data_IF_083176195590
#
_entry.id   IF_083176195590
#
_cell.length_a   1.000
_cell.length_b   1.000
_cell.length_c   1.000
_cell.angle_alpha   90.00
_cell.angle_beta   90.00
_cell.angle_gamma   90.00
#
_symmetry.space_group_name_H-M   'P 1'
#
loop_
_entity.id
_entity.type
_entity.pdbx_description
1 polymer ?
#
# COMPACT_ATOMS: atom_id res chain seq x y z
N UNK A 1 -5.30 11.36 6.78
CA UNK A 1 -4.06 12.26 7.88
C UNK A 1 -5.43 13.24 8.85
N UNK A 2 -6.22 13.48 8.86
CA UNK A 2 -7.11 14.15 9.33
C UNK A 2 -8.29 13.42 10.40
N UNK A 3 -8.67 12.10 9.69
CA UNK A 3 -9.45 11.13 10.82
C UNK A 3 -8.64 10.25 11.95
N UNK A 4 -6.90 10.37 11.45
CA UNK A 4 -5.93 10.06 12.51
C UNK A 4 -5.51 10.82 13.58
N UNK A 5 -5.13 11.89 13.01
CA UNK A 5 -4.99 13.13 14.18
C UNK A 5 -6.74 13.46 15.24
N UNK A 6 -7.86 13.24 14.48
CA UNK A 6 -8.74 13.27 15.00
C UNK A 6 -9.05 11.93 16.43
N UNK A 7 -8.58 10.89 15.86
CA UNK A 7 -8.54 9.60 16.89
C UNK A 7 -7.59 10.10 18.06
N UNK A 8 -6.42 10.36 17.29
CA UNK A 8 -5.15 10.21 18.14
C UNK A 8 -5.80 11.65 19.15
N UNK A 9 -6.17 12.28 19.06
CA UNK A 9 -6.76 13.65 20.20
C UNK A 9 -4.77 14.96 19.54
N UNK A 10 -4.93 14.84 18.37
CA UNK A 10 -3.66 15.55 18.32
C UNK A 10 -4.15 16.43 17.17
N UNK A 11 -3.19 17.83 16.71
CA UNK A 11 -3.28 18.67 15.39
C UNK A 11 -2.88 17.84 14.19
N UNK A 12 -2.80 18.09 13.32
CA UNK A 12 -2.58 17.26 11.91
C UNK A 12 -0.88 18.00 11.78
N UNK A 13 -0.64 18.82 12.13
CA UNK A 13 0.47 19.44 12.28
C UNK A 13 1.70 18.54 13.03
N UNK A 14 1.26 18.08 14.12
CA UNK A 14 1.87 17.64 15.13
C UNK A 14 2.25 15.71 14.91
N UNK A 15 0.93 15.23 13.90
CA UNK A 15 1.02 14.21 13.37
C UNK A 15 2.30 13.77 12.34
N UNK A 16 2.30 15.17 11.26
CA UNK A 16 3.02 15.08 10.12
C UNK A 16 4.52 15.43 10.58
N UNK A 17 4.47 16.21 11.64
CA UNK A 17 6.01 16.59 12.19
C UNK A 17 6.86 15.32 12.35
N UNK A 18 5.62 14.92 13.77
CA UNK A 18 5.74 12.87 13.65
C UNK A 18 6.55 11.93 13.11
N UNK A 19 5.45 11.70 12.31
CA UNK A 19 5.41 11.22 10.85
C UNK A 19 7.16 11.17 10.30
N UNK A 20 7.41 12.75 9.56
CA UNK A 20 8.02 12.89 8.56
C UNK A 20 9.52 12.68 9.67
N UNK A 21 9.62 13.02 10.95
CA UNK A 21 10.95 13.62 11.66
C UNK A 21 11.48 11.83 12.11
N UNK A 22 10.79 11.01 11.78
CA UNK A 22 10.62 9.16 12.45
C UNK A 22 10.91 8.13 11.33
N UNK A 23 9.84 8.47 10.21
CA UNK A 23 9.83 7.48 8.78
C UNK A 23 10.68 8.02 7.65
N UNK A 24 11.03 9.43 8.07
CA UNK A 24 11.47 9.91 6.54
C UNK A 24 10.71 10.24 5.25
N UNK A 25 9.48 9.99 5.67
CA UNK A 25 8.20 10.08 4.33
C UNK A 25 7.07 10.85 4.79
N UNK A 26 6.28 11.20 3.75
CA UNK A 26 4.89 11.89 4.25
C UNK A 26 3.96 11.06 4.79
N UNK A 27 2.80 10.87 5.53
CA UNK A 27 1.59 10.40 5.70
C UNK A 27 0.80 9.10 5.11
N UNK A 28 1.02 9.60 3.46
CA UNK A 28 0.44 9.63 2.42
C UNK A 28 1.44 7.87 1.64
N UNK A 29 2.61 8.28 1.74
CA UNK A 29 3.58 7.32 1.17
C UNK A 29 3.70 5.84 2.31
N UNK A 30 3.76 6.24 3.72
CA UNK A 30 3.34 5.22 5.05
C UNK A 30 2.20 4.88 4.74
N UNK A 31 1.66 5.34 4.48
CA UNK A 31 0.20 4.34 4.26
C UNK A 31 0.21 3.51 2.56
N UNK A 32 0.73 4.38 1.52
CA UNK A 32 0.91 3.26 0.77
C UNK A 32 1.77 2.22 0.58
N UNK A 33 3.13 2.41 0.83
CA UNK A 33 3.65 1.50 1.39
C UNK A 33 3.33 0.48 2.24
N UNK A 34 2.98 0.35 3.11
CA UNK A 34 2.19 -0.75 4.41
C UNK A 34 0.83 -1.23 2.88
N UNK A 35 -0.01 -0.71 2.16
CA UNK A 35 -0.79 -1.09 1.55
C UNK A 35 -0.10 -1.89 0.59
N UNK A 36 0.94 -1.97 0.10
CA UNK A 36 1.92 -2.27 -1.42
C UNK A 36 2.64 -3.58 -0.71
N UNK A 37 3.05 -3.43 0.90
CA UNK A 37 3.43 -4.41 1.61
C UNK A 37 2.31 -5.53 1.94
N UNK A 38 1.14 -5.39 1.98
CA UNK A 38 0.01 -6.55 2.28
C UNK A 38 -0.43 -6.92 0.79
N UNK A 39 -0.41 -5.90 -0.12
CA UNK A 39 -0.76 -6.46 -1.68
C UNK A 39 0.38 -7.98 -1.68
N UNK A 40 1.39 -7.52 -1.28
CA UNK A 40 2.67 -8.49 -1.84
C UNK A 40 2.42 -9.81 -0.92
N UNK A 41 1.94 -9.71 0.30
CA UNK A 41 1.84 -10.94 1.23
C UNK A 41 0.49 -11.32 1.21
N UNK A 42 -0.57 -10.84 0.43
CA UNK A 42 -1.77 -11.19 -0.15
C UNK A 42 -1.66 -12.20 -1.10
N UNK A 43 -0.92 -11.65 -2.12
CA UNK A 43 -0.61 -12.24 -3.87
C UNK A 43 0.69 -13.74 -3.35
N UNK A 44 1.45 -13.78 -2.37
CA UNK A 44 2.78 -14.62 -2.40
C UNK A 44 1.83 -15.96 -1.40
N UNK A 45 0.72 -15.67 -0.52
CA UNK A 45 0.35 -16.36 0.70
C UNK A 45 -0.84 -17.47 -0.18
N UNK A 46 -1.03 -17.61 -1.75
CA UNK A 46 -1.74 -18.07 -2.50
C UNK A 46 -2.84 -18.57 -2.16
N UNK A 47 -3.54 -17.72 -0.89
CA UNK A 47 -4.93 -17.92 -0.45
C UNK A 47 -6.05 -17.32 -1.60
N UNK A 48 -5.64 -16.84 -2.26
CA UNK A 48 -6.32 -15.29 -3.29
C UNK A 48 -5.93 -15.88 -5.06
N UNK A 49 -5.43 -17.05 -5.17
CA UNK A 49 -4.89 -17.31 -6.47
C UNK A 49 -6.33 -17.00 -7.58
N UNK A 50 -7.11 -17.08 -7.33
CA UNK A 50 -8.16 -16.65 -8.70
C UNK A 50 -8.86 -15.25 -8.39
N UNK A 51 -8.04 -14.20 -7.49
CA UNK A 51 -8.43 -13.16 -7.41
C UNK A 51 -7.77 -12.50 -8.89
N UNK A 52 -8.65 -11.04 -9.35
CA UNK A 52 -7.72 -10.62 -10.26
C UNK A 52 -7.08 -9.45 -9.47
N UNK A 53 -6.28 -8.99 -10.57
CA UNK A 53 -5.31 -7.70 -9.63
C UNK A 53 -6.33 -6.50 -9.46
N UNK A 54 -7.69 -6.10 -9.82
CA UNK A 54 -8.43 -5.39 -9.18
C UNK A 54 -9.14 -5.87 -7.81
N UNK A 55 -9.50 -7.16 -7.90
CA UNK A 55 -9.52 -7.19 -6.40
C UNK A 55 -8.83 -7.16 -5.30
N UNK A 56 -7.67 -7.70 -5.54
CA UNK A 56 -6.65 -8.24 -4.62
C UNK A 56 -5.88 -6.09 -4.59
N UNK A 57 -5.73 -5.34 -5.30
CA UNK A 57 -5.72 -3.77 -5.10
C UNK A 57 -6.86 -3.54 -3.96
N UNK A 58 -7.94 -4.04 -4.25
CA UNK A 58 -9.31 -3.28 -3.34
C UNK A 58 -9.07 -4.19 -1.94
N UNK A 59 -8.55 -4.99 -1.78
CA UNK A 59 -8.63 -5.83 -0.79
C UNK A 59 -7.34 -5.18 0.39
N UNK A 60 -6.07 -4.70 -0.73
CA UNK A 60 -5.26 -4.15 -0.19
C UNK A 60 -5.39 -2.68 0.47
N UNK A 61 -6.51 -2.51 0.03
CA UNK A 61 -7.04 -0.51 -0.09
C UNK A 61 -6.95 0.37 -0.23
N UNK A 62 -6.37 -0.08 -1.80
CA UNK A 62 -6.87 0.56 -3.00
C UNK A 62 -8.15 1.04 -4.07
N UNK A 63 -8.62 2.38 -4.15
CA UNK A 63 -9.51 2.34 -4.64
C UNK A 63 -10.03 1.36 -5.91
N UNK A 64 -8.58 1.24 -6.80
CA UNK A 64 -8.76 0.47 -7.86
C UNK A 64 -7.13 0.16 -8.23
N UNK A 65 -7.04 -1.00 -8.86
CA UNK A 65 -5.78 -1.16 -9.86
C UNK A 65 -4.63 -0.34 -10.44
N UNK A 66 -5.43 0.88 -10.94
CA UNK A 66 -4.56 2.43 -11.19
C UNK A 66 -4.09 2.85 -10.24
N UNK A 67 -4.58 2.75 -8.70
CA UNK A 67 -4.12 3.93 -7.52
C UNK A 67 -3.24 3.06 -7.17
N UNK A 68 -3.20 1.63 -7.57
CA UNK A 68 -1.75 0.74 -6.87
C UNK A 68 -0.27 1.23 -7.97
N UNK A 69 -0.79 1.16 -8.76
CA UNK A 69 0.66 1.23 -9.70
C UNK A 69 1.72 2.12 -9.35
N UNK A 70 1.01 3.10 -9.61
CA UNK A 70 2.52 4.65 -8.78
C UNK A 70 2.95 4.00 -7.56
N UNK A 71 2.12 3.19 -6.08
CA UNK A 71 3.15 3.14 -5.13
C UNK A 71 3.46 1.95 -4.91
N UNK A 72 3.02 1.28 -5.78
CA UNK A 72 4.11 -0.35 -5.97
C UNK A 72 5.16 -0.40 -6.82
N UNK A 73 5.26 0.72 -8.16
CA UNK A 73 6.42 1.41 -8.92
C UNK A 73 7.60 1.77 -7.93
N UNK A 74 6.73 2.59 -6.91
CA UNK A 74 7.37 3.37 -5.86
C UNK A 74 8.19 2.23 -4.47
N UNK A 75 7.49 1.53 -3.92
CA UNK A 75 8.05 1.28 -2.70
C UNK A 75 8.34 -0.43 -3.16
N UNK A 76 8.04 -0.82 -4.25
CA UNK A 76 8.52 -2.34 -4.52
C UNK A 76 9.28 -2.47 -5.95
N UNK A 77 9.04 -1.43 -6.81
CA UNK A 77 9.28 -1.38 -7.75
C UNK A 77 8.98 -2.22 -8.83
N UNK A 78 9.23 -2.18 -10.75
CA UNK A 78 8.34 -2.70 -11.57
C UNK A 78 6.84 -2.54 -11.47
N UNK A 79 6.26 -3.43 -11.96
CA UNK A 79 4.73 -3.45 -11.96
C UNK A 79 3.98 -4.47 -11.57
N UNK A 80 2.83 -4.42 -10.90
CA UNK A 80 2.30 -5.34 -9.85
C UNK A 80 1.72 -6.50 -10.82
N UNK A 81 1.24 -6.39 -11.99
CA UNK A 81 0.92 -7.46 -12.58
C UNK A 81 1.99 -8.39 -13.35
N UNK A 82 3.00 -8.06 -13.88
CA UNK A 82 4.52 -8.91 -13.89
C UNK A 82 4.55 -9.44 -12.41
N UNK A 83 4.92 -8.80 -11.47
CA UNK A 83 5.07 -9.29 -9.81
C UNK A 83 4.18 -10.46 -9.89
N UNK A 84 2.86 -10.56 -10.11
CA UNK A 84 1.72 -11.88 -9.60
C UNK A 84 1.96 -12.49 -10.44
N UNK A 85 2.43 -12.39 -12.17
CA UNK A 85 2.62 -13.27 -13.22
C UNK A 85 3.95 -14.10 -12.91
N UNK A 86 4.79 -13.48 -12.37
CA UNK A 86 6.42 -14.41 -11.57
C UNK A 86 6.14 -15.24 -10.94
N UNK A 87 4.53 -14.85 -9.95
CA UNK A 87 4.50 -16.17 -8.81
C UNK A 87 3.94 -17.50 -9.21
N UNK A 88 3.12 -17.49 -10.85
CA UNK A 88 3.00 -18.17 -11.46
C UNK A 88 3.01 -19.24 -11.83
N UNK A 89 4.34 -18.75 -12.48
CA UNK A 89 5.79 -19.34 -12.90
C UNK A 89 6.49 -20.19 -12.14
N UNK A 90 6.38 -19.83 -10.48
CA UNK A 90 7.13 -20.45 -9.82
C UNK A 90 6.37 -21.34 -8.81
#
# INVERSE_FOLDING_TARGET
MDDLSKKLKISSDTLYRYIYKNYKSGFNDLVNENRVRYFIDIVKSKKHNNYTIDALSQLAGFSSRHHLYKPFKKFHGGVPSDFMKSLDYM
#
